data_IF_817392237198
#
_entry.id   IF_817392237198
#
_cell.length_a   1.000
_cell.length_b   1.000
_cell.length_c   1.000
_cell.angle_alpha   90.00
_cell.angle_beta   90.00
_cell.angle_gamma   90.00
#
_symmetry.space_group_name_H-M   'P 1'
#
loop_
_entity.id
_entity.type
_entity.pdbx_description
1 polymer ?
#
# COMPACT_ATOMS: atom_id res chain seq x y z
N UNK A 1 0.98 -14.45 10.01
CA UNK A 1 0.52 -13.57 9.08
C UNK A 1 1.22 -12.43 8.62
N UNK A 2 1.58 -12.38 7.28
CA UNK A 2 2.00 -11.06 7.00
C UNK A 2 1.35 -10.36 6.04
N UNK A 3 0.94 -8.93 6.01
CA UNK A 3 0.41 -8.44 5.50
C UNK A 3 0.26 -7.00 5.09
N UNK A 4 0.36 -6.80 3.68
CA UNK A 4 1.05 -6.04 2.80
C UNK A 4 0.02 -4.48 2.77
N UNK A 5 0.09 -3.40 3.22
CA UNK A 5 -0.74 -2.19 2.45
C UNK A 5 -0.62 -1.67 1.74
N UNK A 6 -1.12 -1.42 0.57
CA UNK A 6 -0.35 -0.28 -0.25
C UNK A 6 -1.44 0.69 -0.71
N UNK A 7 -0.62 1.99 0.29
CA UNK A 7 -0.87 3.25 0.03
C UNK A 7 0.40 4.46 0.09
N UNK A 8 -0.04 5.35 -0.94
CA UNK A 8 0.41 6.63 -0.36
C UNK A 8 0.58 7.60 0.25
N UNK A 9 -0.33 7.33 1.17
CA UNK A 9 -1.07 8.23 2.18
C UNK A 9 -0.58 8.17 3.72
N UNK A 10 0.01 6.86 4.01
CA UNK A 10 0.97 6.74 4.98
C UNK A 10 0.92 8.31 6.34
N UNK A 11 0.16 8.32 7.07
CA UNK A 11 0.84 9.36 7.58
C UNK A 11 2.13 9.45 7.50
N UNK A 12 3.13 10.84 7.50
CA UNK A 12 4.32 10.92 8.10
C UNK A 12 4.75 12.65 8.24
N UNK A 13 5.12 12.93 9.65
CA UNK A 13 5.31 13.84 10.59
C UNK A 13 5.68 15.42 9.12
N UNK A 14 4.73 16.25 9.42
CA UNK A 14 5.17 17.47 8.25
C UNK A 14 4.61 17.01 6.66
N UNK A 15 3.50 16.23 6.07
CA UNK A 15 3.39 15.64 5.27
C UNK A 15 1.85 15.47 5.27
N UNK A 16 0.79 16.19 4.48
CA UNK A 16 -0.24 15.91 4.04
C UNK A 16 -0.74 14.40 4.01
N UNK A 17 -2.01 13.55 4.65
CA UNK A 17 -2.13 12.32 4.76
C UNK A 17 -3.56 12.41 4.13
N UNK A 18 -4.69 11.53 3.57
CA UNK A 18 -6.00 11.51 3.50
C UNK A 18 -6.87 10.35 4.48
N UNK A 19 -7.92 10.23 4.49
CA UNK A 19 -8.64 9.70 5.39
C UNK A 19 -8.18 8.52 5.07
N UNK A 20 -7.81 7.63 4.12
CA UNK A 20 -7.12 6.46 3.71
C UNK A 20 -6.08 5.96 4.24
N UNK A 21 -5.38 6.91 4.24
CA UNK A 21 -4.04 6.99 5.36
C UNK A 21 -4.21 6.93 6.75
N UNK A 22 -4.77 7.37 7.04
CA UNK A 22 -5.33 7.25 8.33
C UNK A 22 -6.05 5.91 9.19
N UNK A 23 -6.65 5.68 7.77
CA UNK A 23 -7.57 4.42 8.00
C UNK A 23 -6.57 3.24 8.42
N UNK A 24 -5.18 3.54 6.87
CA UNK A 24 -4.55 2.45 7.12
C UNK A 24 -3.54 2.15 8.60
N UNK A 25 -3.49 3.35 9.28
CA UNK A 25 -2.33 3.35 10.31
C UNK A 25 -2.98 2.63 11.14
N UNK A 26 -4.55 3.16 11.58
CA UNK A 26 -5.28 2.85 12.72
C UNK A 26 -5.00 1.16 12.62
N UNK A 27 -5.06 1.04 11.34
CA UNK A 27 -5.87 -0.54 10.72
C UNK A 27 -4.30 -1.95 10.93
N UNK A 28 -3.06 -1.14 10.48
CA UNK A 28 -2.10 -1.74 10.77
C UNK A 28 -1.42 -1.89 11.94
N UNK A 29 -1.61 -0.45 12.37
CA UNK A 29 -1.85 -0.70 14.23
C UNK A 29 -2.30 -1.92 15.29
N UNK A 30 -3.62 -1.55 14.41
CA UNK A 30 -4.25 -2.81 15.54
C UNK A 30 -3.95 -4.33 15.28
N UNK A 31 -3.20 -4.41 14.18
CA UNK A 31 -2.95 -6.26 13.06
C UNK A 31 -1.57 -6.20 14.18
N UNK A 32 -0.92 -5.28 13.99
CA UNK A 32 0.32 -5.92 14.97
C UNK A 32 0.55 -5.94 16.25
N UNK A 33 -0.55 -5.10 17.13
CA UNK A 33 -0.91 -5.39 18.57
C UNK A 33 -1.58 -6.99 18.67
N UNK A 34 -1.98 -7.32 17.19
CA UNK A 34 -2.84 -9.18 17.47
C UNK A 34 -1.37 -10.09 16.87
N UNK A 35 0.01 -9.50 17.07
CA UNK A 35 0.95 -10.34 16.48
C UNK A 35 1.30 -10.67 15.22
N UNK A 36 0.37 -10.23 14.13
CA UNK A 36 0.75 -9.79 12.80
C UNK A 36 1.75 -9.32 12.41
N UNK A 37 2.51 -9.63 11.42
CA UNK A 37 3.02 -8.72 10.56
C UNK A 37 2.53 -7.57 10.07
N UNK A 38 3.32 -6.70 9.69
CA UNK A 38 2.28 -5.85 8.84
C UNK A 38 3.54 -4.59 8.13
N UNK A 39 3.66 -4.54 6.66
CA UNK A 39 4.41 -3.51 6.03
C UNK A 39 3.42 -2.37 5.12
N UNK A 40 4.10 -1.31 5.29
CA UNK A 40 2.98 -0.92 3.95
C UNK A 40 4.36 -0.34 3.27
N UNK A 41 3.70 -0.25 1.86
CA UNK A 41 4.53 0.40 0.67
C UNK A 41 3.57 0.98 0.34
N UNK A 42 4.33 2.74 -0.48
CA UNK A 42 3.78 3.33 -1.34
C UNK A 42 4.94 4.56 -1.89
N UNK A 43 4.46 5.25 -2.77
CA UNK A 43 5.39 6.22 -3.04
C UNK A 43 5.38 7.60 -2.37
N UNK A 44 6.78 7.94 -2.67
CA UNK A 44 7.40 8.94 -1.23
C UNK A 44 6.65 10.47 -2.14
N UNK A 45 6.82 11.24 -1.01
CA UNK A 45 6.16 12.77 -1.51
C UNK A 45 7.86 13.33 -1.95
N UNK A 46 8.77 13.03 -1.73
CA UNK A 46 10.01 13.26 -1.86
C UNK A 46 10.84 12.66 -2.76
N UNK A 47 12.24 13.23 -3.62
CA UNK A 47 12.51 11.88 -4.83
C UNK A 47 13.50 10.74 -4.36
N UNK A 48 13.16 10.56 -3.15
CA UNK A 48 14.40 9.31 -2.43
C UNK A 48 13.74 8.01 -1.79
N UNK A 49 13.88 7.05 -1.64
CA UNK A 49 13.85 6.08 -0.88
C UNK A 49 13.85 6.20 0.66
N UNK A 50 12.48 5.84 0.93
CA UNK A 50 12.82 5.93 2.76
C UNK A 50 12.19 4.61 3.39
N UNK A 51 12.87 3.98 4.47
CA UNK A 51 11.76 2.65 5.35
C UNK A 51 12.31 3.14 6.68
N UNK A 52 11.07 3.34 7.35
CA UNK A 52 11.14 3.59 8.67
C UNK A 52 10.46 2.49 9.51
N UNK A 53 10.10 2.04 10.64
CA UNK A 53 9.27 1.53 11.72
C UNK A 53 8.61 2.38 12.61
N UNK A 54 7.41 2.35 12.67
CA UNK A 54 6.73 3.25 13.71
C UNK A 54 5.31 2.21 14.15
N UNK A 55 5.37 2.12 15.91
CA UNK A 55 5.05 0.88 16.23
C UNK A 55 4.55 -0.35 15.99
N UNK A 56 5.44 -0.81 15.39
CA UNK A 56 5.68 -1.88 14.88
C UNK A 56 5.88 -2.46 13.40
N UNK A 57 4.81 -1.28 12.80
CA UNK A 57 4.74 -1.23 11.16
C UNK A 57 5.70 -0.57 10.44
N UNK A 58 5.91 -1.76 9.53
CA UNK A 58 7.57 -1.20 8.35
C UNK A 58 6.78 -0.29 7.41
N UNK A 59 7.44 0.49 7.17
CA UNK A 59 6.56 1.35 6.02
C UNK A 59 8.00 1.79 5.23
N UNK A 60 7.93 1.69 3.97
CA UNK A 60 8.92 1.67 2.84
C UNK A 60 7.78 2.66 1.83
N UNK A 61 8.82 3.58 1.69
CA UNK A 61 8.43 4.94 0.39
C UNK A 61 9.05 5.20 -0.79
N UNK A 62 8.61 3.91 -1.45
CA UNK A 62 9.59 4.22 -2.68
C UNK A 62 9.86 5.66 -4.06
N UNK A 63 10.92 5.95 -4.43
CA UNK A 63 11.03 7.40 -5.00
C UNK A 63 9.89 7.10 -6.20
N UNK A 64 9.00 7.67 -6.55
CA UNK A 64 8.18 8.25 -7.84
C UNK A 64 8.86 8.04 -9.10
N UNK A 65 8.69 7.55 -10.20
CA UNK A 65 9.38 7.89 -11.65
C UNK A 65 9.29 9.30 -12.26
N UNK A 66 10.18 9.37 -12.17
CA UNK A 66 10.53 10.59 -13.22
C UNK A 66 9.82 10.44 -15.10
N UNK A 67 9.49 9.37 -15.01
CA UNK A 67 9.23 9.41 -16.75
C UNK A 67 7.92 9.86 -16.65
N UNK A 68 7.77 10.55 -18.08
CA UNK A 68 6.44 11.27 -17.75
C UNK A 68 5.81 10.48 -18.86
N UNK A 69 3.89 10.72 -18.83
CA UNK A 69 3.92 9.99 -19.40
C UNK A 69 3.64 8.23 -19.08
N UNK A 70 4.23 7.39 -18.62
CA UNK A 70 4.22 6.20 -18.29
C UNK A 70 4.86 5.92 -16.91
N UNK A 71 4.79 7.38 -15.78
CA UNK A 71 4.88 6.88 -14.42
C UNK A 71 4.45 5.83 -13.62
N UNK A 72 2.91 5.78 -14.08
CA UNK A 72 1.86 4.98 -13.83
C UNK A 72 2.77 3.32 -13.47
N UNK A 73 3.34 3.58 -15.11
CA UNK A 73 3.75 2.00 -14.89
C UNK A 73 4.66 1.73 -14.24
N UNK A 74 6.13 2.57 -14.49
CA UNK A 74 7.01 2.29 -13.76
C UNK A 74 7.02 2.45 -12.32
N UNK A 75 6.29 2.73 -11.69
CA UNK A 75 6.05 3.12 -10.13
C UNK A 75 4.92 1.59 -9.74
N UNK A 76 4.04 1.21 -10.73
CA UNK A 76 3.75 -0.41 -10.67
C UNK A 76 5.21 -1.05 -10.29
N UNK A 77 5.54 -1.41 -11.72
CA UNK A 77 6.56 -1.89 -11.59
C UNK A 77 7.38 -2.27 -10.74
N UNK A 78 7.77 -1.06 -9.64
CA UNK A 78 9.23 -0.87 -8.67
C UNK A 78 8.14 -1.07 -7.58
N UNK A 79 6.95 -0.99 -7.16
CA UNK A 79 6.18 -1.20 -6.04
C UNK A 79 6.20 -2.93 -6.10
N UNK A 80 5.80 -3.52 -7.43
CA UNK A 80 6.08 -5.20 -7.60
C UNK A 80 7.65 -5.76 -7.12
N UNK A 81 8.25 -4.99 -7.34
CA UNK A 81 9.88 -5.41 -7.16
C UNK A 81 9.69 -5.62 -5.27
N UNK A 82 9.70 -4.34 -5.15
CA UNK A 82 9.53 -4.27 -3.76
C UNK A 82 8.68 -5.43 -3.38
N UNK A 83 7.75 -5.56 -3.44
CA UNK A 83 6.82 -6.82 -2.85
C UNK A 83 7.50 -7.43 -2.75
N UNK A 84 8.18 -8.24 -4.25
CA UNK A 84 8.52 -9.55 -4.65
C UNK A 84 9.86 -9.56 -3.71
N UNK A 85 10.66 -8.65 -3.33
CA UNK A 85 12.56 -9.06 -2.99
C UNK A 85 11.89 -8.84 -1.62
N UNK A 86 10.74 -8.48 -0.81
CA UNK A 86 10.11 -8.75 0.49
C UNK A 86 9.77 -10.36 0.75
N UNK A 87 9.13 -10.56 0.31
CA UNK A 87 8.03 -12.21 -0.31
C UNK A 87 9.49 -13.04 0.10
N UNK A 88 10.41 -12.43 -0.66
CA UNK A 88 11.94 -13.58 -1.25
C UNK A 88 12.14 -13.53 0.98
N UNK A 89 12.30 -12.87 1.42
CA UNK A 89 12.62 -13.52 2.62
C UNK A 89 12.12 -12.98 3.68
N UNK A 90 10.80 -12.59 3.63
CA UNK A 90 9.50 -12.87 4.62
C UNK A 90 8.30 -13.09 3.90
N UNK A 91 7.55 -14.43 3.48
CA UNK A 91 6.55 -14.29 2.56
C UNK A 91 5.10 -13.98 3.10
N UNK A 92 4.91 -12.60 1.97
CA UNK A 92 3.67 -12.02 2.19
C UNK A 92 2.28 -13.44 2.03
N UNK A 93 1.42 -13.20 3.03
CA UNK A 93 -0.13 -13.99 2.92
C UNK A 93 -0.72 -12.96 1.97
N UNK A 94 -0.97 -11.52 2.58
CA UNK A 94 -1.71 -10.84 1.68
C UNK A 94 -1.36 -9.29 1.15
N UNK A 95 -1.60 -9.20 0.23
CA UNK A 95 -1.59 -7.23 -0.25
C UNK A 95 -2.48 -6.65 -0.67
N UNK A 96 -2.73 -5.78 0.47
CA UNK A 96 -4.21 -4.89 0.05
C UNK A 96 -3.68 -3.45 -0.48
N UNK A 97 -4.81 -3.12 -1.39
CA UNK A 97 -4.78 -1.91 -1.70
C UNK A 97 -6.28 -1.40 -2.20
N UNK A 98 -6.06 0.15 -2.73
CA UNK A 98 -7.34 0.79 -3.19
C UNK A 98 -7.59 0.36 -4.44
N UNK A 99 -8.80 0.36 -5.33
CA UNK A 99 -8.98 -0.14 -6.23
C UNK A 99 -8.01 0.22 -7.62
N UNK A 100 -7.59 1.47 -7.70
CA UNK A 100 -6.04 1.71 -8.96
C UNK A 100 -4.88 1.36 -8.49
N UNK A 101 -4.75 1.13 -6.89
CA UNK A 101 -2.94 0.41 -6.92
C UNK A 101 -3.04 -0.90 -7.31
N UNK A 102 -4.04 -1.71 -7.44
CA UNK A 102 -3.66 -3.24 -7.72
C UNK A 102 -3.99 -3.49 -9.24
N UNK A 103 -4.43 -2.76 -10.66
CA UNK A 103 -4.65 -2.52 -11.26
C UNK A 103 -3.94 -2.91 -12.75
N UNK A 104 -2.49 -1.89 -12.25
CA UNK A 104 -1.51 -1.72 -12.86
C UNK A 104 -0.16 -3.16 -12.71
N UNK A 105 -0.50 -3.57 -11.01
CA UNK A 105 0.16 -4.36 -10.20
C UNK A 105 0.86 -5.65 -11.06
N UNK A 106 1.78 -6.29 -11.41
CA UNK A 106 2.25 -7.83 -11.68
C UNK A 106 2.07 -8.60 -10.26
N UNK A 107 1.44 -9.94 -9.98
CA UNK A 107 1.27 -10.47 -9.16
C UNK A 107 1.94 -11.48 -8.78
N UNK A 108 2.25 -11.73 -7.48
CA UNK A 108 2.66 -13.46 -7.42
C UNK A 108 1.37 -14.02 -6.95
N UNK A 109 2.31 -15.19 -7.83
CA UNK A 109 1.21 -16.27 -7.56
C UNK A 109 0.42 -16.40 -5.59
N UNK A 110 1.65 -16.56 -4.86
CA UNK A 110 1.45 -17.45 -3.58
C UNK A 110 0.67 -15.56 -2.89
N UNK A 111 0.48 -14.92 -3.48
CA UNK A 111 0.14 -13.84 -2.64
C UNK A 111 -1.19 -13.34 -2.83
N UNK A 112 -2.13 -13.25 -1.65
CA UNK A 112 -3.59 -13.37 -1.97
C UNK A 112 -3.95 -11.49 -2.04
N UNK A 113 -4.71 -11.28 -3.42
CA UNK A 113 -4.67 -9.76 -3.60
C UNK A 113 -5.84 -9.20 -3.25
N UNK A 114 -6.28 -8.54 -2.16
CA UNK A 114 -7.62 -7.51 -2.33
C UNK A 114 -7.65 -6.44 -2.34
N UNK A 115 -8.77 -5.73 -3.07
CA UNK A 115 -8.89 -4.46 -3.30
C UNK A 115 -10.05 -4.23 -2.41
N UNK A 116 -9.77 -2.99 -1.89
CA UNK A 116 -10.65 -2.26 -0.41
C UNK A 116 -10.77 -1.22 -1.10
N UNK A 117 -12.46 -0.91 -1.43
CA UNK A 117 -13.15 0.42 -2.10
C UNK A 117 -13.55 1.40 -0.55
N UNK A 118 -12.24 2.59 -1.23
CA UNK A 118 -12.30 3.64 -0.15
C UNK A 118 -13.75 4.66 -0.44
N UNK A 119 -12.85 4.84 -1.92
CA UNK A 119 -13.52 6.16 -3.10
C UNK A 119 -14.45 6.58 -3.31
N UNK A 120 -15.29 5.41 -3.27
CA UNK A 120 -16.37 5.20 -3.77
C UNK A 120 -17.73 6.14 -3.57
N UNK A 121 -17.49 6.77 -2.80
CA UNK A 121 -19.21 7.22 -1.91
C UNK A 121 -20.38 6.80 -2.95
N UNK A 122 -20.21 7.23 -4.12
CA UNK A 122 -20.95 7.23 -5.37
C UNK A 122 -20.90 5.47 -5.83
N UNK A 123 -20.03 4.71 -5.64
CA UNK A 123 -20.19 3.32 -5.33
C UNK A 123 -21.27 2.92 -4.21
N UNK A 124 -21.02 3.35 -3.49
CA UNK A 124 -21.77 2.46 -2.13
C UNK A 124 -23.40 2.97 -2.33
N UNK A 125 -23.45 4.55 -2.52
CA UNK A 125 -24.76 4.77 -3.41
C UNK A 125 -25.58 3.81 -4.22
N UNK A 126 -24.90 3.75 -5.08
CA UNK A 126 -25.28 2.96 -6.23
C UNK A 126 -25.60 1.47 -5.87
N UNK A 127 -24.39 0.95 -5.07
CA UNK A 127 -25.07 -0.29 -4.40
C UNK A 127 -26.12 -0.31 -3.45
N UNK A 128 -26.17 0.63 -2.55
CA UNK A 128 -27.27 0.90 -1.80
C UNK A 128 -28.71 1.07 -2.45
N UNK A 129 -28.99 1.31 -3.80
CA UNK A 129 -29.85 1.89 -4.26
C UNK A 129 -30.62 0.72 -4.91
N UNK A 130 -30.02 -0.49 -5.25
CA UNK A 130 -29.95 -1.40 -6.26
C UNK A 130 -30.91 -2.64 -5.47
#
# INVERSE_FOLDING_TARGET
MHICFLTNEYPKAGFPHGGLGSFVKTMAEALVKNGLQVTVIGLNYTLADETESVNGVRIIRIQKSKVKGLAWYFNSKNIAKTIAAIHKKNPIDIVEGAELSLAFLPKIKEIKYVIRLHGGHHFFAEGENR
#
